data_IF_886892527276
#
_entry.id   IF_886892527276
#
_cell.length_a   1.000
_cell.length_b   1.000
_cell.length_c   1.000
_cell.angle_alpha   90.00
_cell.angle_beta   90.00
_cell.angle_gamma   90.00
#
_symmetry.space_group_name_H-M   'P 1'
#
loop_
_entity.id
_entity.type
_entity.pdbx_description
1 polymer ?
#
# COMPACT_ATOMS: atom_id res chain seq x y z
N UNK A 1 59.74 -23.46 1.54
CA UNK A 1 58.81 -23.61 2.36
C UNK A 1 58.15 -22.55 2.52
N UNK A 2 57.03 -22.52 1.43
CA UNK A 2 56.34 -21.23 0.98
C UNK A 2 54.63 -21.25 1.95
N UNK A 3 54.64 -20.43 3.06
CA UNK A 3 53.60 -19.86 3.51
C UNK A 3 52.34 -19.46 2.64
N UNK A 4 51.43 -20.11 2.65
CA UNK A 4 50.15 -19.36 1.79
C UNK A 4 49.28 -18.63 3.31
N UNK A 5 49.31 -17.47 2.37
CA UNK A 5 48.36 -16.45 3.07
C UNK A 5 46.89 -16.42 2.45
N UNK A 6 46.09 -16.98 3.34
CA UNK A 6 44.73 -17.05 3.39
C UNK A 6 44.00 -15.40 3.39
N UNK A 7 44.09 -14.85 2.15
CA UNK A 7 43.30 -14.17 1.94
C UNK A 7 41.68 -13.75 2.04
N UNK A 8 40.68 -13.83 2.96
CA UNK A 8 39.67 -13.65 3.15
C UNK A 8 38.94 -12.94 2.25
N UNK A 9 38.62 -13.13 1.43
CA UNK A 9 38.05 -11.72 0.70
C UNK A 9 36.10 -11.73 1.53
N UNK A 10 35.80 -10.91 2.35
CA UNK A 10 34.89 -10.97 3.17
C UNK A 10 34.15 -9.97 1.90
N UNK A 11 33.36 -10.73 1.17
CA UNK A 11 32.71 -10.29 -0.23
C UNK A 11 31.08 -9.92 0.88
N UNK A 12 30.71 -8.89 1.26
CA UNK A 12 29.67 -8.40 1.75
C UNK A 12 28.48 -8.97 0.79
N UNK A 13 27.36 -9.97 1.12
CA UNK A 13 26.66 -10.25 0.46
C UNK A 13 25.58 -8.88 -0.35
N UNK A 14 25.67 -9.04 -1.51
CA UNK A 14 24.35 -8.29 -1.97
C UNK A 14 22.74 -8.58 -2.16
N UNK A 15 22.10 -7.61 -2.22
CA UNK A 15 20.43 -7.94 -1.41
C UNK A 15 19.73 -9.01 -2.71
N UNK A 16 20.86 -9.20 -3.78
CA UNK A 16 19.61 -10.11 -4.35
C UNK A 16 20.12 -11.58 -3.94
N UNK A 17 21.26 -11.39 -3.54
CA UNK A 17 22.23 -13.14 -3.22
C UNK A 17 21.42 -13.24 -1.64
N UNK A 18 21.41 -12.32 -0.79
CA UNK A 18 20.25 -12.04 0.19
C UNK A 18 19.13 -13.14 0.18
N UNK A 19 18.71 -12.24 -0.49
CA UNK A 19 17.14 -12.82 -0.81
C UNK A 19 16.96 -14.28 -1.43
N UNK A 20 17.63 -13.98 -2.87
CA UNK A 20 18.15 -15.99 -3.25
C UNK A 20 18.62 -17.10 -2.37
N UNK A 21 19.25 -16.60 -1.64
CA UNK A 21 19.72 -17.65 -0.26
C UNK A 21 18.48 -17.76 0.66
N UNK A 22 17.98 -16.89 1.45
CA UNK A 22 16.73 -16.83 2.26
C UNK A 22 15.55 -17.48 1.33
N UNK A 23 15.46 -17.31 0.15
CA UNK A 23 14.30 -18.54 -0.43
C UNK A 23 14.38 -19.74 -1.02
N UNK A 24 15.67 -19.93 -0.87
CA UNK A 24 16.19 -21.28 -1.87
C UNK A 24 16.52 -21.97 -0.91
N UNK A 25 17.75 -21.60 -0.14
CA UNK A 25 18.56 -22.27 1.04
C UNK A 25 18.90 -22.28 2.24
N UNK A 26 17.82 -21.80 3.14
CA UNK A 26 17.47 -21.46 4.35
C UNK A 26 17.52 -22.98 4.99
N UNK A 27 18.02 -22.65 5.82
CA UNK A 27 17.82 -23.96 6.77
C UNK A 27 17.00 -23.66 8.20
N UNK A 28 16.79 -22.32 8.33
CA UNK A 28 15.99 -21.91 9.63
C UNK A 28 15.17 -20.57 9.54
N UNK A 29 14.23 -20.83 9.67
CA UNK A 29 12.96 -19.24 9.17
C UNK A 29 12.36 -19.18 10.69
N UNK A 30 12.97 -19.25 11.54
CA UNK A 30 13.00 -18.78 12.97
C UNK A 30 12.79 -16.98 13.42
N UNK A 31 12.31 -16.28 13.92
CA UNK A 31 12.55 -15.21 13.29
C UNK A 31 13.01 -14.80 15.60
N UNK A 32 14.12 -14.34 15.17
CA UNK A 32 15.02 -14.08 16.28
C UNK A 32 15.12 -12.73 16.55
N UNK A 33 14.61 -12.04 17.88
CA UNK A 33 14.95 -10.55 18.07
C UNK A 33 16.10 -9.81 18.13
N UNK A 34 17.21 -11.41 18.41
CA UNK A 34 18.34 -10.14 18.85
C UNK A 34 19.68 -10.55 17.47
N UNK A 35 18.99 -10.97 16.55
CA UNK A 35 19.39 -11.76 15.41
C UNK A 35 19.25 -11.70 14.19
N UNK A 36 19.30 -10.70 12.99
CA UNK A 36 18.89 -11.02 11.79
C UNK A 36 19.30 -12.00 10.95
N UNK A 37 18.44 -12.87 10.57
CA UNK A 37 18.50 -13.87 10.01
C UNK A 37 17.40 -14.07 8.51
N UNK A 38 17.64 -14.94 7.66
CA UNK A 38 16.99 -15.65 6.04
C UNK A 38 15.74 -15.01 6.28
N UNK A 39 15.02 -15.28 7.37
CA UNK A 39 13.65 -15.10 7.59
C UNK A 39 13.71 -13.48 7.84
N UNK A 40 14.19 -12.93 8.45
CA UNK A 40 14.20 -10.85 8.23
C UNK A 40 14.15 -10.55 6.81
N UNK A 41 15.38 -11.12 6.11
CA UNK A 41 15.29 -11.05 4.45
C UNK A 41 13.72 -10.93 3.93
N UNK A 42 13.64 -12.61 4.29
CA UNK A 42 12.20 -12.61 3.57
C UNK A 42 10.90 -11.88 4.02
N UNK A 43 11.48 -11.72 5.29
CA UNK A 43 9.76 -10.33 5.84
C UNK A 43 10.28 -9.15 5.15
N UNK A 44 12.14 -8.53 4.92
CA UNK A 44 12.19 -7.36 4.39
C UNK A 44 11.35 -7.53 3.18
N UNK A 45 11.61 -8.35 2.35
CA UNK A 45 11.59 -8.74 0.86
C UNK A 45 9.81 -8.55 0.77
N UNK A 46 9.12 -9.05 1.34
CA UNK A 46 7.55 -9.33 1.65
C UNK A 46 7.09 -7.91 1.89
N UNK A 47 7.94 -7.24 2.41
CA UNK A 47 7.78 -5.27 2.99
C UNK A 47 8.81 -4.48 1.07
N UNK A 48 8.98 -5.32 0.20
CA UNK A 48 9.46 -4.67 -0.92
C UNK A 48 8.11 -3.94 -1.67
N UNK A 49 8.21 -2.80 -2.03
CA UNK A 49 7.64 -2.19 -2.45
C UNK A 49 6.53 -2.86 -3.79
N UNK A 50 7.05 -4.13 -4.18
CA UNK A 50 5.91 -4.87 -5.54
C UNK A 50 5.22 -6.10 -4.62
N UNK A 51 5.31 -5.97 -3.32
CA UNK A 51 4.68 -6.98 -2.65
C UNK A 51 3.61 -6.47 -1.71
N UNK A 52 3.77 -5.14 -1.64
CA UNK A 52 3.08 -4.30 -0.51
C UNK A 52 1.92 -3.89 -2.17
N UNK A 53 2.83 -3.41 -3.17
CA UNK A 53 1.84 -2.87 -4.49
C UNK A 53 0.75 -4.04 -4.92
N UNK A 54 1.01 -5.76 -4.53
CA UNK A 54 0.32 -6.36 -4.31
C UNK A 54 -1.16 -6.92 -3.64
N UNK A 55 -0.40 -6.97 -2.45
CA UNK A 55 -1.61 -6.13 -1.31
C UNK A 55 -2.75 -4.98 -1.73
N UNK A 56 -1.76 -4.01 -1.79
CA UNK A 56 -2.95 -3.15 -2.30
C UNK A 56 -3.87 -3.49 -3.98
N UNK A 57 -3.16 -3.81 -4.84
CA UNK A 57 -4.11 -4.08 -5.82
C UNK A 57 -5.04 -4.83 -5.59
N UNK A 58 -4.98 -5.99 -4.94
CA UNK A 58 -6.21 -7.15 -4.65
C UNK A 58 -6.88 -5.86 -3.42
N UNK A 59 -6.32 -5.40 -2.31
CA UNK A 59 -7.36 -4.63 -1.50
C UNK A 59 -7.99 -3.64 -2.48
N UNK A 60 -7.63 -2.84 -3.25
CA UNK A 60 -8.57 -2.18 -4.61
C UNK A 60 -9.63 -3.36 -5.34
N UNK A 61 -9.06 -4.08 -5.80
CA UNK A 61 -10.10 -4.98 -6.27
C UNK A 61 -11.31 -5.34 -5.05
N UNK A 62 -10.85 -6.20 -4.11
CA UNK A 62 -11.73 -6.26 -3.04
C UNK A 62 -12.93 -5.01 -2.98
N UNK A 63 -12.61 -3.99 -2.79
CA UNK A 63 -13.02 -2.93 -2.82
C UNK A 63 -14.06 -2.38 -4.03
N UNK A 64 -13.79 -2.83 -5.35
CA UNK A 64 -14.33 -2.17 -6.29
C UNK A 64 -15.36 -3.30 -6.30
N UNK A 65 -15.06 -4.34 -6.24
CA UNK A 65 -15.96 -5.83 -6.33
C UNK A 65 -17.19 -5.53 -5.50
N UNK A 66 -17.22 -5.11 -4.40
CA UNK A 66 -17.71 -5.07 -2.98
C UNK A 66 -19.21 -4.24 -3.71
N UNK A 67 -19.75 -4.75 -4.11
CA UNK A 67 -21.12 -3.96 -4.44
C UNK A 67 -21.53 -2.72 -3.83
N UNK A 68 -20.78 -1.52 -3.79
CA UNK A 68 -21.35 -0.52 -2.37
C UNK A 68 -22.20 0.46 -3.72
N UNK A 69 -23.55 1.14 -3.00
CA UNK A 69 -23.75 2.34 -3.21
C UNK A 69 -22.54 3.16 -3.50
N UNK A 70 -21.78 3.99 -4.14
CA UNK A 70 -21.38 4.39 -4.83
C UNK A 70 -21.12 5.86 -4.22
N UNK A 71 -22.78 6.07 -3.84
CA UNK A 71 -23.89 7.62 -3.20
C UNK A 71 -24.43 7.66 -2.13
N UNK A 72 -24.59 6.64 -1.64
CA UNK A 72 -25.07 6.01 -0.19
C UNK A 72 -23.99 6.33 0.89
N UNK A 73 -24.74 6.83 1.95
CA UNK A 73 -23.90 7.21 3.21
C UNK A 73 -22.90 6.48 3.89
N UNK A 74 -21.83 6.16 3.38
CA UNK A 74 -21.06 5.03 4.17
C UNK A 74 -20.70 5.64 5.63
N UNK A 75 -21.19 6.57 6.06
CA UNK A 75 -20.99 6.50 7.62
C UNK A 75 -21.47 5.59 9.10
N UNK A 76 -22.34 4.70 8.06
CA UNK A 76 -23.26 3.34 9.38
C UNK A 76 -22.33 2.32 8.61
N UNK A 77 -22.21 1.71 7.32
CA UNK A 77 -21.78 0.28 6.94
C UNK A 77 -20.69 0.13 6.65
N UNK A 78 -19.85 1.77 6.83
CA UNK A 78 -18.15 1.23 6.70
C UNK A 78 -17.79 0.36 7.01
N UNK A 79 -17.53 0.59 8.90
CA UNK A 79 -16.89 -0.84 9.52
C UNK A 79 -17.27 -1.95 8.85
N UNK A 80 -18.87 -2.61 8.52
CA UNK A 80 -18.37 -4.06 8.32
C UNK A 80 -18.34 -4.52 6.62
N UNK A 81 -18.11 -3.36 6.06
CA UNK A 81 -17.10 -3.66 4.69
C UNK A 81 -15.86 -3.90 4.65
N UNK A 82 -15.44 -2.94 5.32
CA UNK A 82 -14.08 -2.70 5.91
C UNK A 82 -13.73 -4.21 6.70
N UNK A 83 -14.79 -5.07 7.15
CA UNK A 83 -14.62 -6.39 7.88
C UNK A 83 -14.55 -6.96 6.80
N UNK A 84 -14.89 -7.06 5.82
CA UNK A 84 -15.15 -8.15 4.56
C UNK A 84 -13.68 -8.01 3.43
N UNK A 85 -12.78 -7.23 3.49
CA UNK A 85 -11.63 -7.05 2.96
C UNK A 85 -10.74 -7.95 2.89
N UNK A 86 -10.33 -9.21 2.59
CA UNK A 86 -9.31 -9.92 3.01
C UNK A 86 -8.47 -9.25 2.97
N UNK A 87 -7.82 -8.19 2.61
CA UNK A 87 -6.64 -7.79 2.20
C UNK A 87 -5.99 -6.68 2.88
N UNK A 88 -6.98 -6.26 3.78
CA UNK A 88 -7.55 -4.94 4.54
C UNK A 88 -6.37 -4.95 5.89
N UNK A 89 -5.94 -6.03 6.81
CA UNK A 89 -5.69 -6.32 7.89
C UNK A 89 -3.99 -6.62 7.08
N UNK A 90 -3.55 -7.16 6.48
CA UNK A 90 -2.22 -6.94 5.63
C UNK A 90 -1.46 -5.51 5.35
N UNK A 91 -2.33 -4.55 4.72
CA UNK A 91 -2.32 -3.69 3.96
C UNK A 91 -2.13 -2.43 5.24
N UNK A 92 -3.29 -2.79 6.07
CA UNK A 92 -2.90 -1.75 7.53
C UNK A 92 -1.62 -1.85 8.25
N UNK A 93 -1.27 -3.10 8.59
CA UNK A 93 -0.40 -3.48 9.43
C UNK A 93 1.03 -3.11 8.92
N UNK A 94 0.82 -3.15 7.07
CA UNK A 94 2.43 -3.26 6.21
C UNK A 94 2.26 -1.37 6.72
N UNK A 95 1.63 -0.75 6.27
CA UNK A 95 1.39 0.72 6.27
C UNK A 95 1.57 1.09 7.88
N UNK A 96 1.48 0.53 8.78
CA UNK A 96 1.46 1.28 9.89
C UNK A 96 3.06 1.24 10.46
N UNK A 97 3.44 -0.17 9.85
CA UNK A 97 4.77 -0.58 10.22
C UNK A 97 5.82 0.61 9.73
N UNK A 98 5.09 0.68 8.49
CA UNK A 98 6.41 1.55 7.29
C UNK A 98 6.13 3.39 7.95
N UNK A 99 4.61 3.55 8.47
CA UNK A 99 4.71 4.99 9.18
C UNK A 99 5.26 4.90 10.81
N UNK A 100 5.24 3.58 11.62
CA UNK A 100 6.08 3.43 13.04
C UNK A 100 7.24 3.10 12.42
N UNK A 101 8.05 3.37 11.90
CA UNK A 101 9.66 3.33 10.91
C UNK A 101 10.00 4.15 10.90
N UNK A 102 9.06 5.02 10.19
CA UNK A 102 9.62 6.51 9.63
C UNK A 102 9.04 7.71 11.37
N UNK A 103 8.86 7.11 12.29
CA UNK A 103 8.33 7.69 13.18
C UNK A 103 7.41 8.71 13.00
N UNK A 104 6.60 8.43 12.34
CA UNK A 104 5.06 9.57 12.21
C UNK A 104 4.16 8.92 13.53
N UNK A 105 3.40 10.11 14.30
CA UNK A 105 2.96 10.11 15.10
C UNK A 105 1.71 9.74 14.89
N UNK A 106 1.04 8.64 15.55
CA UNK A 106 -0.50 7.77 15.66
C UNK A 106 -0.55 7.09 14.25
N UNK A 107 0.92 6.34 14.29
CA UNK A 107 0.92 5.42 13.00
C UNK A 107 -0.44 4.67 12.62
N UNK A 108 -0.96 3.82 13.54
CA UNK A 108 -2.54 3.21 13.25
C UNK A 108 -3.48 3.90 12.74
N UNK A 109 -3.79 4.83 13.71
CA UNK A 109 -4.82 5.99 13.10
C UNK A 109 -4.59 6.87 11.79
N UNK A 110 -3.08 7.17 11.63
CA UNK A 110 -2.60 7.63 10.10
C UNK A 110 -2.97 6.41 9.06
N UNK A 111 -2.56 5.13 9.22
CA UNK A 111 -2.42 3.93 8.47
C UNK A 111 -3.82 3.74 7.89
N UNK A 112 -4.64 3.97 9.09
CA UNK A 112 -6.37 3.64 8.76
C UNK A 112 -6.88 4.58 7.82
N UNK A 113 -6.34 5.70 8.02
CA UNK A 113 -6.85 6.95 7.50
C UNK A 113 -6.68 6.93 6.01
N UNK A 114 -5.16 6.95 6.25
CA UNK A 114 -4.81 6.78 4.59
C UNK A 114 -5.69 5.97 3.88
N UNK A 115 -4.99 4.66 4.58
CA UNK A 115 -5.98 3.63 3.36
C UNK A 115 -6.93 3.56 2.90
N UNK A 116 -8.18 4.17 4.17
CA UNK A 116 -9.86 4.47 3.86
C UNK A 116 -9.87 5.48 2.58
N UNK A 117 -9.10 6.84 2.91
CA UNK A 117 -9.24 7.53 1.86
C UNK A 117 -9.13 6.64 0.88
N UNK A 118 -7.70 6.93 0.32
CA UNK A 118 -6.82 6.20 -0.79
C UNK A 118 -7.98 5.23 -1.36
N UNK A 119 -8.72 4.31 -0.43
CA UNK A 119 -9.93 3.38 -1.29
C UNK A 119 -11.13 3.93 -1.69
N UNK A 120 -11.43 5.69 -0.80
CA UNK A 120 -12.28 5.94 -1.12
C UNK A 120 -11.97 7.76 -1.42
N UNK A 121 -11.41 8.25 -2.09
CA UNK A 121 -11.36 9.96 -2.28
C UNK A 121 -12.27 10.16 -2.63
N UNK A 122 -13.31 10.25 -2.33
CA UNK A 122 -14.17 10.46 -3.08
C UNK A 122 -15.03 11.73 -1.89
N UNK A 123 -15.32 13.29 -2.51
CA UNK A 123 -16.34 13.69 -1.77
C UNK A 123 -17.05 13.21 -1.17
N UNK A 124 -17.76 12.87 -0.03
CA UNK A 124 -19.20 12.32 0.48
C UNK A 124 -20.05 13.86 0.59
N UNK A 125 -19.68 14.78 0.80
CA UNK A 125 -20.71 15.80 0.81
C UNK A 125 -21.59 16.44 -0.52
N UNK A 126 -20.60 15.90 -1.82
CA UNK A 126 -20.92 16.26 -3.18
C UNK A 126 -21.36 14.73 -4.18
N UNK A 127 -20.58 13.77 -3.16
CA UNK A 127 -21.08 12.19 -3.72
C UNK A 127 -19.97 12.12 -5.21
N UNK A 128 -19.05 13.00 -5.32
CA UNK A 128 -18.39 13.27 -6.18
C UNK A 128 -18.51 14.17 -7.60
N UNK A 129 -19.65 14.61 -7.54
CA UNK A 129 -20.44 15.42 -8.40
C UNK A 129 -19.19 16.95 -8.58
N UNK A 130 -18.91 17.12 -7.50
CA UNK A 130 -18.12 18.56 -7.98
C UNK A 130 -18.69 19.57 -7.56
N UNK A 131 -20.51 19.49 -7.45
CA UNK A 131 -21.16 20.84 -7.07
C UNK A 131 -22.43 20.10 -6.60
N UNK A 132 -22.77 21.36 -5.29
CA UNK A 132 -24.19 20.71 -4.54
C UNK A 132 -25.59 20.58 -5.65
N UNK A 133 -26.51 19.53 -5.01
CA UNK A 133 -27.56 19.52 -6.10
C UNK A 133 -28.42 20.30 -5.35
N UNK A 134 -29.30 20.96 -6.47
CA UNK A 134 -30.41 22.14 -6.02
C UNK A 134 -31.89 21.08 -5.38
N UNK A 135 -31.92 21.62 -4.09
CA UNK A 135 -32.73 20.98 -3.85
C UNK A 135 -33.74 20.41 -3.99
N UNK A 136 -34.85 19.71 -4.58
CA UNK A 136 -35.74 19.18 -5.24
C UNK A 136 -35.80 18.59 -6.66
N UNK A 137 -34.66 19.05 -7.25
CA UNK A 137 -34.13 18.96 -8.52
C UNK A 137 -33.44 18.21 -9.22
N UNK A 138 -33.31 17.77 -10.19
CA UNK A 138 -32.19 17.08 -11.14
C UNK A 138 -30.72 17.66 -11.46
N UNK A 139 -30.50 18.98 -11.11
CA UNK A 139 -29.68 20.36 -11.64
C UNK A 139 -28.80 20.33 -10.27
N UNK A 140 -27.14 20.51 -11.12
CA UNK A 140 -26.23 21.00 -9.98
C UNK A 140 -26.19 22.38 -10.36
N UNK A 141 -26.51 22.86 -9.00
CA UNK A 141 -26.18 24.23 -8.37
C UNK A 141 -24.69 24.72 -8.52
N UNK A 142 -24.48 25.06 -6.87
CA UNK A 142 -22.92 26.12 -6.85
C UNK A 142 -21.92 24.61 -6.94
N UNK A 143 -20.79 25.37 -6.89
CA UNK A 143 -19.10 24.35 -6.82
C UNK A 143 -19.50 23.85 -5.24
N UNK A 144 -19.64 22.51 -4.95
CA UNK A 144 -19.33 22.28 -3.63
C UNK A 144 -18.37 22.84 -2.46
N UNK A 145 -18.78 23.24 -1.83
CA UNK A 145 -18.41 23.75 -0.96
C UNK A 145 -17.49 23.16 0.16
N UNK A 146 -17.10 21.97 0.14
CA UNK A 146 -16.66 20.95 1.06
C UNK A 146 -15.35 20.57 -0.03
N UNK A 147 -15.37 20.35 -1.23
CA UNK A 147 -13.77 20.04 -1.98
C UNK A 147 -13.68 21.01 -3.06
N UNK A 148 -14.12 22.07 -3.17
CA UNK A 148 -13.53 23.14 -3.35
C UNK A 148 -13.86 22.80 -5.09
N UNK A 149 -14.96 21.92 -5.63
CA UNK A 149 -14.96 21.23 -7.15
C UNK A 149 -14.14 20.26 -7.46
N UNK A 150 -13.54 20.04 -6.48
CA UNK A 150 -12.26 18.90 -6.95
C UNK A 150 -12.75 17.52 -6.90
N UNK A 151 -13.82 17.24 -6.33
CA UNK A 151 -14.80 15.73 -6.11
C UNK A 151 -13.95 15.24 -5.06
N UNK A 152 -12.64 15.41 -4.49
CA UNK A 152 -12.51 14.52 -3.84
C UNK A 152 -12.50 14.86 -2.39
N UNK A 153 -11.94 14.06 -0.84
CA UNK A 153 -12.13 14.84 0.64
C UNK A 153 -11.16 15.08 0.66
N UNK A 154 -11.07 15.48 1.69
CA UNK A 154 -9.73 16.53 2.01
C UNK A 154 -9.03 15.71 2.74
N UNK A 155 -7.11 15.69 2.37
CA UNK A 155 -6.27 14.15 2.87
C UNK A 155 -6.53 14.36 4.27
N UNK A 156 -6.65 12.87 4.60
CA UNK A 156 -6.29 12.70 6.13
C UNK A 156 -4.77 13.27 6.48
N UNK A 157 -4.82 13.56 8.45
CA UNK A 157 -3.65 13.87 8.83
C UNK A 157 -2.12 14.60 8.28
N UNK A 158 -2.60 15.84 7.37
CA UNK A 158 -2.47 16.63 6.70
C UNK A 158 -0.68 15.89 6.25
N UNK A 159 0.39 16.63 6.57
CA UNK A 159 2.04 16.02 5.43
C UNK A 159 2.22 14.81 5.75
N UNK A 160 2.24 14.13 7.41
CA UNK A 160 2.35 13.30 7.20
C UNK A 160 1.01 12.16 6.59
N UNK A 161 0.01 12.39 6.83
CA UNK A 161 -1.21 11.77 5.44
C UNK A 161 -0.30 11.28 3.98
N UNK A 162 -0.04 13.03 3.43
CA UNK A 162 0.68 12.85 2.03
C UNK A 162 1.36 11.90 2.09
N UNK A 163 2.40 11.74 2.78
CA UNK A 163 3.70 11.08 3.02
C UNK A 163 3.22 9.67 2.78
N UNK A 164 2.55 9.25 3.58
CA UNK A 164 1.92 7.63 3.53
C UNK A 164 0.93 7.55 2.17
N UNK A 165 0.59 8.52 1.99
CA UNK A 165 -0.29 8.61 0.42
C UNK A 165 0.38 8.19 -0.81
N UNK A 166 1.33 9.05 -0.84
CA UNK A 166 2.70 8.96 -1.83
C UNK A 166 2.86 7.42 -1.81
N UNK A 167 3.84 7.38 -0.70
CA UNK A 167 4.12 5.53 -0.47
C UNK A 167 3.19 4.74 -1.14
N UNK A 168 1.85 5.10 -0.97
CA UNK A 168 0.83 3.59 -1.04
C UNK A 168 0.64 4.06 -2.40
N UNK A 169 0.99 5.29 -3.71
CA UNK A 169 0.99 5.47 -4.88
C UNK A 169 2.28 4.67 -5.55
N UNK A 170 3.23 4.79 -4.93
CA UNK A 170 4.20 4.27 -5.58
C UNK A 170 4.42 3.19 -5.32
N UNK A 171 4.42 2.17 -4.07
CA UNK A 171 3.97 0.66 -4.45
C UNK A 171 3.30 0.22 -5.36
N UNK A 172 2.04 0.65 -5.67
CA UNK A 172 1.32 0.61 -6.56
C UNK A 172 1.94 1.01 -7.91
N UNK A 173 1.98 1.89 -8.07
CA UNK A 173 2.87 2.77 -9.64
C UNK A 173 4.03 1.28 -10.21
N UNK A 174 5.17 1.09 -8.98
CA UNK A 174 6.14 -0.04 -8.97
C UNK A 174 5.55 -1.69 -9.74
N UNK A 175 4.19 -1.93 -8.54
CA UNK A 175 3.53 -3.07 -9.24
C UNK A 175 3.23 -3.37 -10.47
N UNK A 176 2.57 -2.30 -11.11
CA UNK A 176 2.10 -1.30 -12.50
C UNK A 176 3.11 -2.13 -13.22
N UNK A 177 4.31 -1.16 -13.27
CA UNK A 177 5.36 -1.48 -14.13
C UNK A 177 5.98 -2.97 -14.14
N UNK A 178 6.12 -3.27 -13.04
CA UNK A 178 6.55 -4.96 -13.04
C UNK A 178 5.81 -6.09 -13.84
N UNK A 179 4.43 -5.73 -13.56
CA UNK A 179 3.70 -6.40 -14.62
C UNK A 179 3.81 -5.77 -16.01
N UNK A 180 3.79 -4.38 -16.36
CA UNK A 180 4.11 -4.03 -17.60
C UNK A 180 5.15 -4.95 -18.75
N UNK A 181 6.64 -4.99 -17.77
CA UNK A 181 7.56 -5.48 -17.88
C UNK A 181 7.31 -6.85 -18.35
N UNK A 182 6.76 -7.46 -17.75
CA UNK A 182 6.55 -9.27 -17.79
C UNK A 182 5.96 -9.48 -19.04
N UNK A 183 4.75 -8.69 -19.03
CA UNK A 183 3.83 -8.53 -19.88
C UNK A 183 4.63 -8.85 -21.42
N UNK A 184 5.45 -7.48 -21.61
CA UNK A 184 6.26 -7.45 -22.58
C UNK A 184 7.16 -8.36 -23.37
N UNK A 185 7.94 -8.74 -22.22
CA UNK A 185 9.23 -9.94 -22.14
C UNK A 185 8.11 -11.04 -22.63
N UNK A 186 6.93 -11.51 -22.62
CA UNK A 186 6.67 -12.62 -23.09
C UNK A 186 6.33 -12.53 -24.71
N UNK A 187 5.22 -11.45 -25.05
CA UNK A 187 5.34 -11.05 -26.43
C UNK A 187 6.90 -11.10 -27.45
N UNK A 188 7.74 -10.78 -26.90
CA UNK A 188 9.20 -10.83 -27.50
C UNK A 188 9.53 -12.12 -27.38
N UNK A 189 8.91 -13.48 -27.21
CA UNK A 189 9.02 -14.34 -27.05
C UNK A 189 8.57 -15.42 -28.13
N UNK A 190 7.53 -15.07 -28.59
CA UNK A 190 6.31 -16.02 -29.34
C UNK A 190 6.76 -15.41 -30.98
#
# INVERSE_FOLDING_TARGET
>A
MLMTDHHTNHHHRTVEEAYTRAGTSSSNLKVDPDRRGDADVLIAAGWSPGMLGGALMRLRGEWDSAALPRHGDLGADAPQLLGRLRSLGQVLSAVERWAAAKGLADARTLARSCVCYWLDPTCHACLGRGSSLVPGTPLLGRVCKACGGTRKAVEPMGQDGRRLLNLIDDCVARRHQSMKKRLHATKDRG
#
